data_IF_194932898289
#
_entry.id   IF_194932898289
#
_cell.length_a   1.000
_cell.length_b   1.000
_cell.length_c   1.000
_cell.angle_alpha   90.00
_cell.angle_beta   90.00
_cell.angle_gamma   90.00
#
_symmetry.space_group_name_H-M   'P 1'
#
loop_
_entity.id
_entity.type
_entity.pdbx_description
1 polymer ?
#
# COMPACT_ATOMS: atom_id res chain seq x y z
N UNK A 1 -3.48 31.19 -72.63
CA UNK A 1 -3.60 31.46 -71.16
C UNK A 1 -4.67 30.06 -71.03
N UNK A 2 -3.68 29.20 -71.11
CA UNK A 2 -4.58 27.84 -69.83
C UNK A 2 -5.33 28.03 -68.61
N UNK A 3 -7.09 28.35 -68.54
CA UNK A 3 -7.46 28.34 -67.43
C UNK A 3 -7.47 26.83 -67.07
N UNK A 4 -6.70 26.12 -67.24
CA UNK A 4 -6.72 24.42 -66.94
C UNK A 4 -5.94 24.20 -65.85
N UNK A 5 -4.68 25.12 -66.11
CA UNK A 5 -3.53 24.51 -64.42
C UNK A 5 -4.06 25.73 -63.33
N UNK A 6 -5.06 26.47 -63.37
CA UNK A 6 -6.14 27.15 -61.98
C UNK A 6 -6.51 26.01 -60.97
N UNK A 7 -7.25 25.33 -61.61
CA UNK A 7 -8.49 24.37 -61.44
C UNK A 7 -7.39 22.60 -60.87
N UNK A 8 -6.27 22.30 -61.24
CA UNK A 8 -5.67 21.91 -60.56
C UNK A 8 -4.78 22.10 -59.25
N UNK A 9 -4.55 23.16 -59.53
CA UNK A 9 -4.03 23.70 -58.08
C UNK A 9 -4.92 23.74 -56.75
N UNK A 10 -6.35 24.25 -57.32
CA UNK A 10 -7.06 23.89 -56.28
C UNK A 10 -7.28 23.05 -55.85
N UNK A 11 -7.62 22.04 -56.89
CA UNK A 11 -8.00 20.47 -56.46
C UNK A 11 -7.36 19.74 -55.53
N UNK A 12 -5.86 20.05 -55.53
CA UNK A 12 -4.56 19.81 -54.92
C UNK A 12 -4.67 20.18 -53.42
N UNK A 13 -5.05 21.92 -53.25
CA UNK A 13 -4.83 22.41 -51.94
C UNK A 13 -6.23 21.51 -51.34
N UNK A 14 -7.20 21.19 -51.76
CA UNK A 14 -8.51 20.47 -50.94
C UNK A 14 -8.15 19.44 -50.81
N UNK A 15 -7.66 18.35 -51.67
CA UNK A 15 -6.99 17.32 -51.07
C UNK A 15 -6.67 17.36 -50.07
N UNK A 16 -5.65 18.25 -50.00
CA UNK A 16 -4.40 18.08 -49.03
C UNK A 16 -4.83 18.37 -47.59
N UNK A 17 -5.71 19.57 -47.94
CA UNK A 17 -6.54 20.23 -46.44
C UNK A 17 -7.78 18.58 -46.00
N UNK A 18 -8.52 17.92 -46.89
CA UNK A 18 -8.80 16.85 -46.59
C UNK A 18 -8.17 16.00 -45.79
N UNK A 19 -6.99 15.78 -46.25
CA UNK A 19 -5.94 14.55 -45.84
C UNK A 19 -5.86 15.12 -44.25
N UNK A 20 -5.21 16.40 -44.32
CA UNK A 20 -5.17 16.94 -42.97
C UNK A 20 -6.17 17.14 -41.87
N UNK A 21 -7.83 17.72 -42.74
CA UNK A 21 -8.78 17.09 -41.43
C UNK A 21 -9.05 15.67 -41.19
N UNK A 22 -8.30 14.51 -41.93
CA UNK A 22 -8.85 13.13 -41.81
C UNK A 22 -7.69 12.48 -40.40
N UNK A 23 -6.60 13.16 -40.57
CA UNK A 23 -5.51 12.90 -39.75
C UNK A 23 -5.92 13.89 -38.36
N UNK A 24 -6.42 14.87 -38.19
CA UNK A 24 -6.78 15.83 -37.18
C UNK A 24 -8.01 15.00 -36.36
N UNK A 25 -9.39 14.72 -36.94
CA UNK A 25 -10.64 13.34 -36.85
C UNK A 25 -9.90 12.17 -35.86
N UNK A 26 -8.90 11.93 -36.57
CA UNK A 26 -8.08 10.21 -36.45
C UNK A 26 -7.64 10.37 -35.23
N UNK A 27 -6.44 11.54 -35.06
CA UNK A 27 -6.18 11.63 -33.91
C UNK A 27 -6.84 12.29 -32.76
N UNK A 28 -8.08 12.77 -33.02
CA UNK A 28 -9.08 13.33 -31.73
C UNK A 28 -9.90 12.49 -31.30
N UNK A 29 -10.02 11.12 -32.13
CA UNK A 29 -11.05 10.17 -31.59
C UNK A 29 -9.90 9.30 -30.89
N UNK A 30 -8.74 9.28 -31.46
CA UNK A 30 -7.67 8.03 -30.99
C UNK A 30 -7.58 8.69 -29.41
N UNK A 31 -7.49 10.20 -29.49
CA UNK A 31 -7.75 10.99 -28.23
C UNK A 31 -8.49 10.53 -27.03
N UNK A 32 -9.74 10.53 -27.41
CA UNK A 32 -10.72 10.44 -26.19
C UNK A 32 -10.35 8.86 -26.04
N UNK A 33 -10.40 7.72 -26.89
CA UNK A 33 -10.30 6.13 -26.43
C UNK A 33 -8.96 6.43 -25.21
N UNK A 34 -7.79 7.13 -25.53
CA UNK A 34 -6.71 6.90 -25.02
C UNK A 34 -7.47 7.32 -23.53
N UNK A 35 -7.79 8.92 -23.69
CA UNK A 35 -8.60 9.86 -22.29
C UNK A 35 -9.52 8.31 -21.63
N UNK A 36 -10.02 7.54 -21.96
CA UNK A 36 -11.68 7.16 -21.54
C UNK A 36 -10.61 5.74 -20.83
N UNK A 37 -9.71 5.25 -22.01
CA UNK A 37 -8.55 3.97 -21.24
C UNK A 37 -7.94 4.27 -20.11
N UNK A 38 -7.21 5.45 -20.19
CA UNK A 38 -6.32 5.94 -19.12
C UNK A 38 -7.33 6.42 -17.40
N UNK A 39 -8.75 7.07 -17.64
CA UNK A 39 -9.49 6.99 -16.88
C UNK A 39 -9.99 5.76 -15.97
N UNK A 40 -9.89 4.83 -17.09
CA UNK A 40 -10.28 3.29 -16.09
C UNK A 40 -9.48 2.62 -15.50
N UNK A 41 -8.39 2.94 -16.27
CA UNK A 41 -7.01 2.38 -15.57
C UNK A 41 -6.78 3.51 -14.19
N UNK A 42 -7.06 4.50 -13.90
CA UNK A 42 -6.90 5.00 -13.17
C UNK A 42 -8.07 4.76 -11.73
N UNK A 43 -9.25 4.55 -12.42
CA UNK A 43 -10.20 4.33 -11.56
C UNK A 43 -10.12 2.65 -11.12
N UNK A 44 -9.29 1.60 -12.17
CA UNK A 44 -8.80 0.44 -11.87
C UNK A 44 -7.73 0.28 -10.12
N UNK A 45 -6.98 1.54 -10.54
CA UNK A 45 -5.46 1.65 -9.87
C UNK A 45 -6.18 2.05 -8.53
N UNK A 46 -7.02 3.38 -8.61
CA UNK A 46 -7.98 4.04 -7.03
C UNK A 46 -8.18 2.95 -6.63
N UNK A 47 -9.39 1.34 -7.31
CA UNK A 47 -9.54 0.47 -6.40
C UNK A 47 -8.39 -0.38 -5.86
N UNK A 48 -7.35 -0.84 -6.12
CA UNK A 48 -6.46 -1.62 -5.48
C UNK A 48 -6.10 -1.67 -4.28
N UNK A 49 -6.66 -1.94 -3.17
CA UNK A 49 -7.00 -1.88 -2.18
C UNK A 49 -5.43 -2.72 -1.40
N UNK A 50 -4.42 -2.85 -2.53
CA UNK A 50 -2.72 -3.76 -2.17
C UNK A 50 -2.25 -2.75 -0.99
N UNK A 51 -2.56 -1.22 -1.66
CA UNK A 51 -1.59 -0.47 -0.83
C UNK A 51 -2.27 0.07 0.30
N UNK A 52 -1.53 1.55 0.77
CA UNK A 52 -1.94 2.10 1.81
C UNK A 52 -2.68 2.89 0.95
N UNK A 53 -3.96 3.60 1.07
CA UNK A 53 -5.02 4.51 0.74
C UNK A 53 -4.61 6.07 0.85
N UNK A 54 -3.68 6.35 1.58
CA UNK A 54 -3.55 7.34 2.34
C UNK A 54 -2.31 8.15 1.30
N UNK A 55 -2.91 9.95 0.89
CA UNK A 55 -1.75 10.24 0.13
C UNK A 55 -1.09 11.34 1.08
N UNK A 56 -1.18 10.86 1.91
CA UNK A 56 0.17 11.68 2.78
C UNK A 56 0.86 10.36 3.92
N UNK A 57 2.21 10.83 4.22
CA UNK A 57 3.00 10.26 5.07
C UNK A 57 2.52 9.47 6.41
N UNK A 58 1.98 11.27 6.77
CA UNK A 58 1.50 10.90 8.34
C UNK A 58 -0.12 10.29 7.96
N UNK A 59 -0.58 10.60 7.37
CA UNK A 59 -2.26 9.75 6.84
C UNK A 59 -1.95 8.05 7.06
N UNK A 60 -1.24 7.92 5.95
CA UNK A 60 -0.86 6.32 6.36
C UNK A 60 -0.11 5.86 7.27
N UNK A 61 0.84 6.56 8.09
CA UNK A 61 1.04 5.83 9.32
C UNK A 61 -0.20 5.90 10.33
N UNK A 62 -1.43 6.98 10.32
CA UNK A 62 -2.36 6.64 11.38
C UNK A 62 -3.18 5.66 10.74
N UNK A 63 -3.17 5.20 9.65
CA UNK A 63 -4.12 4.47 8.79
C UNK A 63 -3.09 2.94 9.64
N UNK A 64 -1.84 2.90 9.77
CA UNK A 64 -1.02 1.39 9.97
C UNK A 64 -1.59 1.39 11.46
N UNK A 65 -1.14 2.80 12.35
CA UNK A 65 -1.11 2.57 13.79
C UNK A 65 -3.12 1.90 13.54
N UNK A 66 -4.06 2.38 13.66
CA UNK A 66 -5.42 1.73 13.54
C UNK A 66 -5.58 0.61 13.26
N UNK A 67 -5.35 0.04 12.17
CA UNK A 67 -5.11 -1.44 11.82
C UNK A 67 -4.76 -2.21 12.62
N UNK A 68 -3.13 -2.27 12.98
CA UNK A 68 -2.83 -2.63 14.26
C UNK A 68 -3.82 -2.73 15.10
N UNK A 69 -3.88 -1.52 15.93
CA UNK A 69 -4.72 -1.74 17.18
C UNK A 69 -5.84 -2.29 17.40
N UNK A 70 -6.27 -2.13 16.24
CA UNK A 70 -7.82 -2.89 16.12
C UNK A 70 -7.95 -4.71 15.98
N UNK A 71 -6.67 -5.10 15.51
CA UNK A 71 -6.59 -6.70 15.33
C UNK A 71 -5.58 -6.70 16.68
N UNK A 72 -4.72 -6.37 16.94
CA UNK A 72 -3.84 -6.56 18.65
C UNK A 72 -5.07 -6.80 19.41
N UNK A 73 -6.18 -5.49 19.96
CA UNK A 73 -6.97 -5.35 20.70
C UNK A 73 -7.96 -6.62 20.15
N UNK A 74 -8.58 -7.08 19.26
CA UNK A 74 -9.32 -8.11 19.25
C UNK A 74 -8.75 -9.71 19.21
N UNK A 75 -7.55 -9.72 19.40
CA UNK A 75 -6.85 -11.11 19.84
C UNK A 75 -6.61 -10.82 21.06
N UNK A 76 -7.07 -10.22 22.28
CA UNK A 76 -6.48 -10.14 23.48
C UNK A 76 -4.86 -9.73 23.75
N UNK A 77 -4.39 -9.29 22.77
CA UNK A 77 -2.91 -8.70 22.79
C UNK A 77 -3.12 -7.22 23.44
N UNK A 78 -1.94 -6.89 24.38
CA UNK A 78 -1.88 -5.60 25.06
C UNK A 78 -0.63 -4.39 24.66
N UNK A 79 -0.60 -3.53 23.75
CA UNK A 79 -0.16 -2.11 23.12
C UNK A 79 0.46 -1.96 24.24
N UNK A 80 2.04 -2.11 24.11
CA UNK A 80 2.74 -0.91 25.41
C UNK A 80 2.97 0.28 24.47
N UNK A 81 3.95 0.00 23.02
CA UNK A 81 3.95 0.79 23.05
C UNK A 81 4.26 1.01 21.52
N UNK A 82 3.90 2.57 20.57
CA UNK A 82 4.23 1.99 19.17
C UNK A 82 4.82 3.40 18.63
N UNK A 83 5.90 3.30 17.77
CA UNK A 83 7.05 4.52 17.66
C UNK A 83 7.05 4.35 15.76
N UNK A 84 6.56 5.51 15.63
CA UNK A 84 6.90 5.52 13.95
C UNK A 84 8.37 5.59 13.46
N UNK A 85 8.60 4.86 12.70
CA UNK A 85 10.13 4.70 11.96
C UNK A 85 10.36 5.49 11.17
N UNK A 86 11.64 5.86 10.44
CA UNK A 86 11.92 6.57 8.63
C UNK A 86 10.87 6.21 7.96
N UNK A 87 10.47 6.76 7.19
CA UNK A 87 9.71 6.04 5.68
C UNK A 87 11.05 6.28 4.55
N UNK A 88 11.09 5.55 4.32
CA UNK A 88 11.75 5.06 3.01
C UNK A 88 11.37 5.62 1.50
N UNK A 89 11.99 6.19 0.34
CA UNK A 89 11.63 5.42 -0.86
C UNK A 89 12.06 4.44 -1.61
N UNK A 90 11.29 3.90 -2.24
CA UNK A 90 12.20 2.48 -3.02
C UNK A 90 10.93 2.54 -4.16
N UNK A 91 11.94 2.84 -5.69
CA UNK A 91 11.38 2.55 -6.58
C UNK A 91 9.48 3.24 -6.87
N UNK A 92 9.64 4.10 -6.24
CA UNK A 92 8.13 5.15 -6.69
C UNK A 92 7.30 4.94 -5.82
N UNK A 93 7.60 4.19 -4.92
CA UNK A 93 6.76 3.74 -3.39
C UNK A 93 7.21 4.11 -2.06
N UNK A 94 6.37 4.76 -1.40
CA UNK A 94 7.35 5.05 0.17
C UNK A 94 6.03 3.90 1.12
N UNK A 95 7.74 3.60 1.95
CA UNK A 95 7.51 2.50 2.61
C UNK A 95 7.08 3.25 3.96
N UNK A 96 6.20 2.84 3.98
CA UNK A 96 5.99 3.36 5.77
C UNK A 96 5.96 2.39 6.90
N UNK A 97 6.69 2.47 8.42
CA UNK A 97 6.88 1.66 8.91
C UNK A 97 6.55 2.01 10.58
N UNK A 98 6.35 1.33 11.55
CA UNK A 98 6.31 1.83 12.42
C UNK A 98 6.47 0.31 13.73
N UNK A 99 7.39 0.64 14.61
CA UNK A 99 7.63 0.26 15.47
C UNK A 99 6.89 -0.33 16.91
N UNK A 100 6.23 -1.58 16.76
CA UNK A 100 5.28 -1.84 18.14
C UNK A 100 5.80 -2.56 19.03
N UNK A 101 5.48 -2.39 19.99
CA UNK A 101 6.19 -3.37 21.37
C UNK A 101 4.60 -3.64 22.16
N UNK A 102 4.13 -5.24 21.91
CA UNK A 102 3.33 -5.45 22.76
C UNK A 102 3.26 -6.52 23.56
N UNK A 103 2.52 -7.41 24.82
CA UNK A 103 2.14 -8.26 25.27
C UNK A 103 1.13 -9.06 24.51
N UNK A 104 1.03 -10.44 24.95
CA UNK A 104 0.64 -11.74 24.59
C UNK A 104 0.85 -12.72 24.64
N UNK A 105 -0.27 -13.93 24.72
CA UNK A 105 0.32 -15.45 24.83
C UNK A 105 0.71 -15.46 23.16
N UNK A 106 1.77 -17.10 23.47
CA UNK A 106 2.11 -17.80 22.34
C UNK A 106 1.06 -17.74 21.12
N UNK A 107 -0.26 -18.27 21.42
CA UNK A 107 -1.37 -18.59 21.16
C UNK A 107 -1.97 -17.04 20.28
N UNK A 108 -2.40 -16.00 20.79
CA UNK A 108 -2.58 -14.84 20.25
C UNK A 108 -1.81 -14.36 19.48
N UNK A 109 0.03 -13.97 19.68
CA UNK A 109 0.79 -13.34 18.88
C UNK A 109 0.81 -14.71 17.55
N UNK A 110 0.49 -15.88 17.32
CA UNK A 110 0.48 -16.05 16.17
C UNK A 110 -1.08 -16.14 15.44
N UNK A 111 -2.32 -15.73 15.99
CA UNK A 111 -3.59 -15.48 15.35
C UNK A 111 -3.26 -13.63 15.37
N UNK A 112 -2.75 -12.96 16.05
CA UNK A 112 -2.14 -11.43 15.32
C UNK A 112 -1.62 -11.20 14.34
N UNK A 113 -0.44 -12.27 14.02
CA UNK A 113 0.18 -11.99 12.72
C UNK A 113 0.02 -12.55 11.90
N UNK A 114 -0.98 -13.46 11.89
CA UNK A 114 -1.96 -14.31 10.97
C UNK A 114 -2.75 -13.32 10.43
N UNK A 115 -3.94 -12.38 11.61
CA UNK A 115 -4.39 -11.62 11.01
C UNK A 115 -4.20 -9.88 10.56
N UNK A 116 -2.95 -9.83 10.44
CA UNK A 116 -2.20 -8.67 10.09
C UNK A 116 -1.82 -8.82 8.91
N UNK A 117 -0.99 -9.96 8.27
CA UNK A 117 -0.99 -10.34 7.32
C UNK A 117 -1.81 -10.95 6.25
N UNK A 118 -2.61 -11.19 6.40
CA UNK A 118 -4.24 -11.41 5.67
C UNK A 118 -5.30 -10.64 5.57
N UNK A 119 -5.45 -8.86 5.72
CA UNK A 119 -5.81 -8.32 5.53
C UNK A 119 -5.70 -7.61 4.53
N UNK A 120 -6.21 -7.11 4.05
CA UNK A 120 -5.82 -5.18 3.16
C UNK A 120 -5.96 -4.08 3.79
N UNK A 121 -5.21 -3.28 3.52
CA UNK A 121 -3.55 -2.95 2.90
C UNK A 121 -2.53 -4.57 2.92
N UNK A 122 -2.37 -4.67 2.32
CA UNK A 122 -0.85 -5.78 2.76
C UNK A 122 0.57 -5.02 3.59
N UNK A 123 0.21 -5.72 4.60
CA UNK A 123 1.54 -5.52 5.26
C UNK A 123 2.19 -6.00 6.14
N UNK A 124 3.87 -5.48 6.48
CA UNK A 124 4.68 -6.67 6.43
C UNK A 124 5.22 -6.55 7.80
N UNK A 125 5.14 -8.05 8.75
CA UNK A 125 5.93 -8.08 9.13
C UNK A 125 7.44 -8.30 9.40
N UNK A 126 8.32 -7.53 10.08
CA UNK A 126 9.97 -7.80 10.17
C UNK A 126 10.50 -7.44 11.61
N UNK A 127 11.69 -7.72 11.75
CA UNK A 127 11.95 -7.48 12.79
C UNK A 127 12.11 -7.93 14.51
N UNK A 128 11.18 -8.97 14.28
CA UNK A 128 10.57 -9.92 15.32
C UNK A 128 11.65 -9.60 16.04
N UNK A 129 11.31 -9.20 17.48
CA UNK A 129 12.03 -10.29 18.73
C UNK A 129 11.11 -10.33 19.83
N UNK A 130 11.06 -11.62 20.21
CA UNK A 130 9.91 -12.27 21.17
C UNK A 130 11.32 -12.31 22.60
N UNK A 131 10.16 -12.02 23.86
CA UNK A 131 11.24 -12.55 24.71
C UNK A 131 10.04 -13.12 25.81
N UNK A 132 10.26 -14.01 26.81
CA UNK A 132 9.56 -14.74 27.91
C UNK A 132 9.74 -13.93 29.11
N UNK A 133 8.99 -13.72 29.58
CA UNK A 133 8.69 -13.22 31.12
C UNK A 133 9.34 -14.38 31.60
N UNK A 134 10.87 -14.29 32.67
CA UNK A 134 11.30 -15.13 33.16
C UNK A 134 10.38 -15.10 34.91
N UNK A 135 9.65 -15.30 35.18
CA UNK A 135 9.09 -15.65 36.36
C UNK A 135 10.18 -15.93 37.38
N UNK A 136 10.06 -15.21 38.53
CA UNK A 136 11.06 -15.53 39.42
C UNK A 136 11.38 -17.30 40.09
N UNK A 137 12.51 -18.22 39.65
CA UNK A 137 12.74 -19.28 39.95
C UNK A 137 12.65 -19.50 41.71
N UNK A 138 12.11 -19.32 42.58
CA UNK A 138 11.54 -19.15 43.31
C UNK A 138 9.86 -20.36 43.71
N UNK A 139 10.42 -21.44 43.64
CA UNK A 139 9.48 -22.61 43.93
C UNK A 139 8.20 -23.07 42.92
N UNK A 140 8.03 -23.22 41.86
CA UNK A 140 7.72 -23.82 40.94
C UNK A 140 7.81 -25.52 40.63
N UNK A 141 7.30 -26.09 40.13
CA UNK A 141 7.56 -27.50 39.47
C UNK A 141 7.71 -27.28 37.69
N UNK A 142 8.20 -27.90 37.11
CA UNK A 142 8.53 -27.69 36.14
C UNK A 142 8.12 -27.96 35.03
N UNK A 143 6.82 -28.01 35.25
CA UNK A 143 5.75 -28.12 33.76
C UNK A 143 4.95 -27.01 33.89
N UNK A 144 4.83 -26.59 35.27
CA UNK A 144 4.03 -24.88 35.05
C UNK A 144 5.13 -23.59 34.86
N UNK A 145 6.42 -23.83 34.99
CA UNK A 145 7.44 -22.73 34.47
C UNK A 145 7.10 -22.90 32.73
N UNK A 146 7.13 -23.76 32.35
CA UNK A 146 6.75 -23.58 30.91
C UNK A 146 5.55 -22.79 30.15
N UNK A 147 4.70 -22.68 31.03
CA UNK A 147 3.05 -22.79 30.96
C UNK A 147 3.17 -21.23 30.88
N UNK A 148 3.49 -20.96 32.00
CA UNK A 148 3.51 -19.50 32.37
C UNK A 148 4.71 -18.74 31.75
N UNK A 149 5.71 -19.30 31.11
CA UNK A 149 6.59 -18.70 30.03
C UNK A 149 6.21 -18.38 28.66
N UNK A 150 5.26 -18.99 28.60
CA UNK A 150 4.37 -19.15 27.35
C UNK A 150 3.25 -17.89 27.28
N UNK A 151 2.81 -17.66 28.69
CA UNK A 151 1.50 -16.88 28.68
C UNK A 151 1.58 -15.55 28.56
N UNK A 152 2.79 -15.51 28.97
CA UNK A 152 3.29 -13.79 29.07
C UNK A 152 4.45 -13.60 28.06
N UNK A 153 4.31 -12.98 26.56
CA UNK A 153 5.70 -12.46 25.74
C UNK A 153 5.56 -11.16 26.09
N UNK A 154 6.89 -10.89 25.67
CA UNK A 154 7.10 -9.00 25.54
C UNK A 154 7.30 -9.74 23.82
N UNK A 155 6.89 -9.04 23.27
CA UNK A 155 7.13 -8.96 21.63
C UNK A 155 7.24 -7.71 21.11
N UNK A 156 8.39 -7.64 20.40
CA UNK A 156 8.79 -6.06 20.24
C UNK A 156 8.87 -6.75 18.07
N UNK A 157 8.22 -6.42 17.34
CA UNK A 157 8.16 -6.17 15.84
C UNK A 157 8.01 -4.56 15.01
N UNK A 158 8.41 -4.55 13.77
CA UNK A 158 8.13 -3.65 12.85
C UNK A 158 7.71 -4.32 11.88
N UNK A 159 6.34 -2.95 11.77
CA UNK A 159 4.86 -3.29 10.60
C UNK A 159 5.44 -2.20 9.97
N UNK A 160 5.21 -3.02 8.33
CA UNK A 160 5.24 -1.65 7.32
C UNK A 160 3.97 -2.14 6.32
N UNK A 161 4.10 -0.55 5.50
CA UNK A 161 3.02 -0.83 4.75
C UNK A 161 4.13 -0.11 3.47
N UNK A 162 2.86 -0.09 1.90
CA UNK A 162 3.73 0.57 0.84
C UNK A 162 2.19 1.89 0.40
N UNK A 163 2.96 3.07 0.49
CA UNK A 163 2.13 4.19 -0.44
C UNK A 163 2.52 4.16 -1.57
N UNK A 164 1.61 4.90 -2.31
CA UNK A 164 2.16 5.63 -3.39
C UNK A 164 2.83 6.72 -3.14
N UNK A 165 4.25 6.77 -3.78
CA UNK A 165 4.47 8.33 -3.77
C UNK A 165 3.75 8.96 -4.84
N UNK A 166 3.59 10.02 -4.04
CA UNK A 166 2.56 11.60 -4.63
C UNK A 166 3.58 12.00 -5.45
N UNK A 167 3.38 12.05 -7.04
CA UNK A 167 4.01 12.51 -7.68
C UNK A 167 4.29 14.51 -7.14
N UNK A 168 5.23 14.64 -6.88
CA UNK A 168 6.12 15.88 -6.67
C UNK A 168 5.76 16.76 -8.10
#
# INVERSE_FOLDING_TARGET
MPAWSLNNHYDELISSMQNQLEIYRRVATHSDQYQAEYQRLVRLQAQDRRYLQSDTESLATAELQRAVKLVIAGKHGEIISTQVTQTTEEEGFKRVAIRIRMKSTLEDMVEIFHAIESQKPYLFIGDINVRSRQVSRRRMPANQELQDALSQLDIDFQLSGYMRGGKS
#
